data_IF_897584847140
#
_entry.id   IF_897584847140
#
_cell.length_a   1.000
_cell.length_b   1.000
_cell.length_c   1.000
_cell.angle_alpha   90.00
_cell.angle_beta   90.00
_cell.angle_gamma   90.00
#
_symmetry.space_group_name_H-M   'P 1'
#
loop_
_entity.id
_entity.type
_entity.pdbx_description
1 polymer ?
#
# COMPACT_ATOMS: atom_id res chain seq x y z
N UNK A 1 12.27 -2.10 7.88
CA UNK A 1 13.02 -2.48 6.10
C UNK A 1 13.96 -1.52 6.66
N UNK A 2 14.95 -2.21 5.06
CA UNK A 2 15.86 -0.93 5.01
C UNK A 2 14.80 0.23 4.38
N UNK A 3 15.81 1.37 4.06
CA UNK A 3 15.17 2.82 3.86
C UNK A 3 15.18 2.33 2.07
N UNK A 4 14.14 2.91 1.68
CA UNK A 4 13.81 3.03 -0.13
C UNK A 4 15.03 3.79 -0.56
N UNK A 5 16.00 3.39 -1.61
CA UNK A 5 16.82 4.22 -2.26
C UNK A 5 16.13 4.71 -3.32
N UNK A 6 16.14 6.05 -4.23
CA UNK A 6 15.92 7.04 -5.40
C UNK A 6 15.67 5.34 -6.25
N UNK A 7 16.86 4.54 -6.35
CA UNK A 7 17.15 3.62 -7.63
C UNK A 7 16.25 2.51 -7.23
N UNK A 8 15.62 2.47 -6.29
CA UNK A 8 14.62 1.05 -6.18
C UNK A 8 13.50 1.28 -6.45
N UNK A 9 13.36 2.81 -6.05
CA UNK A 9 11.35 3.43 -6.35
C UNK A 9 11.61 3.84 -7.65
N UNK A 10 12.76 4.34 -8.29
CA UNK A 10 12.70 4.19 -10.01
C UNK A 10 12.63 3.26 -10.33
N UNK A 11 13.23 2.08 -10.41
CA UNK A 11 13.23 0.38 -10.71
C UNK A 11 11.66 0.30 -11.11
N UNK A 12 10.76 0.65 -9.81
CA UNK A 12 9.58 0.14 -9.76
C UNK A 12 8.58 0.80 -10.91
N UNK A 13 8.72 1.75 -11.00
CA UNK A 13 7.82 3.03 -12.21
C UNK A 13 8.52 2.99 -13.30
N UNK A 14 9.70 2.38 -13.83
CA UNK A 14 9.77 1.75 -15.06
C UNK A 14 9.21 0.29 -15.37
N UNK A 15 8.85 -0.56 -14.26
CA UNK A 15 8.32 -1.98 -15.01
C UNK A 15 6.99 -1.55 -15.46
N UNK A 16 6.04 -0.76 -15.12
CA UNK A 16 4.77 -0.35 -15.69
C UNK A 16 4.78 0.08 -17.08
N UNK A 17 5.67 1.13 -17.72
CA UNK A 17 6.20 1.18 -19.11
C UNK A 17 5.79 0.31 -19.84
N UNK A 18 6.35 -1.02 -19.26
CA UNK A 18 6.69 -2.56 -20.21
C UNK A 18 4.83 -2.76 -20.41
N UNK A 19 4.36 -2.90 -18.76
CA UNK A 19 2.73 -3.56 -19.43
C UNK A 19 1.85 -2.63 -20.44
N UNK A 20 1.85 -1.06 -20.33
CA UNK A 20 1.53 -0.61 -21.00
C UNK A 20 1.84 -0.49 -22.54
N UNK A 21 3.29 -0.61 -22.49
CA UNK A 21 3.78 -0.89 -23.78
C UNK A 21 3.80 -2.28 -24.66
N UNK A 22 3.33 -3.38 -23.77
CA UNK A 22 2.69 -4.39 -24.16
C UNK A 22 1.15 -4.52 -24.90
N UNK A 23 0.39 -3.66 -23.63
CA UNK A 23 -0.87 -3.52 -23.98
C UNK A 23 -1.22 -2.69 -25.28
N UNK A 24 -0.33 -1.41 -25.36
CA UNK A 24 -0.33 -0.93 -26.61
C UNK A 24 0.04 -1.51 -28.23
N UNK A 25 0.95 -2.56 -27.90
CA UNK A 25 1.84 -3.26 -28.70
C UNK A 25 0.32 -4.43 -29.46
N UNK A 26 -0.28 -4.88 -27.84
CA UNK A 26 -0.70 -5.87 -28.24
C UNK A 26 -2.31 -5.59 -28.81
N UNK A 27 -2.70 -4.40 -28.47
CA UNK A 27 -3.89 -3.21 -29.34
C UNK A 27 -3.83 -3.08 -30.67
N UNK A 28 -2.14 -2.79 -31.36
CA UNK A 28 -1.90 -2.52 -32.46
C UNK A 28 -1.99 -4.04 -33.12
N UNK A 29 -1.12 -4.89 -32.85
CA UNK A 29 -1.50 -6.18 -33.57
C UNK A 29 -2.85 -7.37 -33.31
N UNK A 30 -3.82 -6.62 -32.42
CA UNK A 30 -5.16 -7.49 -32.55
C UNK A 30 -5.97 -6.44 -33.63
N UNK A 31 -6.00 -4.93 -33.98
CA UNK A 31 -6.53 -4.63 -35.14
C UNK A 31 -5.81 -4.63 -36.18
N UNK A 32 -5.22 -5.55 -36.55
CA UNK A 32 -5.02 -6.17 -37.90
C UNK A 32 -5.04 -7.42 -37.92
N UNK A 33 -5.80 -8.12 -37.32
CA UNK A 33 -6.32 -9.22 -37.23
C UNK A 33 -8.00 -9.01 -37.35
N UNK A 34 -8.26 -8.40 -36.87
CA UNK A 34 -9.73 -7.81 -36.80
C UNK A 34 -10.03 -7.16 -38.33
N UNK A 35 -9.08 -6.71 -39.12
CA UNK A 35 -9.64 -6.24 -40.34
C UNK A 35 -9.34 -7.30 -41.45
N UNK A 36 -8.55 -8.51 -41.29
CA UNK A 36 -8.52 -9.24 -42.32
C UNK A 36 -9.36 -10.30 -42.51
N UNK A 37 -10.37 -10.01 -41.11
CA UNK A 37 -11.76 -11.68 -41.48
C UNK A 37 -12.79 -10.35 -41.73
N UNK A 38 -12.69 -9.62 -42.23
CA UNK A 38 -14.41 -7.95 -42.75
C UNK A 38 -14.38 -8.52 -44.00
N UNK A 39 -13.92 -9.17 -44.88
CA UNK A 39 -14.04 -9.19 -46.51
C UNK A 39 -15.48 -9.71 -46.88
N UNK A 40 -16.38 -8.91 -47.28
CA UNK A 40 -17.08 -9.14 -48.17
C UNK A 40 -18.03 -8.36 -48.34
N UNK A 41 -18.02 -7.08 -49.39
CA UNK A 41 -19.25 -6.21 -49.83
C UNK A 41 -18.82 -6.09 -50.78
N UNK A 42 -18.72 -6.32 -52.41
CA UNK A 42 -18.44 -5.40 -53.55
C UNK A 42 -17.61 -3.99 -53.71
N UNK A 43 -16.72 -4.37 -54.26
CA UNK A 43 -16.50 -3.22 -55.48
C UNK A 43 -15.77 -3.51 -56.49
N UNK A 44 -16.94 -2.91 -57.51
CA UNK A 44 -17.03 -2.82 -58.87
C UNK A 44 -15.38 -2.17 -59.13
N UNK A 45 -15.06 -2.70 -60.45
CA UNK A 45 -14.18 -1.87 -61.11
C UNK A 45 -13.99 -1.17 -62.43
N UNK A 46 -13.55 0.15 -62.38
CA UNK A 46 -14.04 0.79 -63.95
C UNK A 46 -12.51 0.74 -64.36
N UNK A 47 -12.51 0.78 -65.33
CA UNK A 47 -11.43 0.50 -66.48
C UNK A 47 -10.79 1.95 -66.73
N UNK A 48 -9.46 2.06 -67.26
CA UNK A 48 -8.85 3.20 -68.23
C UNK A 48 -7.72 2.63 -68.53
N UNK A 49 -7.44 2.44 -70.08
CA UNK A 49 -6.21 2.20 -70.69
C UNK A 49 -4.94 3.30 -70.56
N UNK A 50 -3.48 2.32 -70.90
CA UNK A 50 -2.16 2.92 -71.33
C UNK A 50 -1.52 2.74 -71.05
N UNK A 51 -0.63 1.41 -71.62
CA UNK A 51 0.64 1.32 -72.40
C UNK A 51 1.69 2.06 -72.26
N UNK A 52 2.64 1.61 -71.94
CA UNK A 52 4.08 1.25 -72.32
C UNK A 52 5.41 2.60 -72.39
N UNK A 53 6.41 1.74 -72.36
CA UNK A 53 7.50 1.19 -72.86
C UNK A 53 8.87 1.47 -72.33
N UNK A 54 9.65 0.73 -72.58
CA UNK A 54 11.82 0.70 -72.62
C UNK A 54 12.34 0.46 -71.18
N UNK A 55 12.82 -0.87 -71.11
CA UNK A 55 13.54 -1.25 -70.14
C UNK A 55 15.47 -1.30 -70.16
N UNK A 56 16.39 -1.50 -70.22
CA UNK A 56 16.30 -3.08 -69.33
C UNK A 56 17.53 -3.21 -68.47
N UNK A 57 17.81 -4.27 -67.77
CA UNK A 57 19.12 -4.81 -67.62
C UNK A 57 18.96 -5.52 -66.23
N UNK A 58 19.36 -6.84 -66.42
CA UNK A 58 19.73 -8.27 -65.81
C UNK A 58 21.08 -8.38 -64.69
N UNK A 59 20.88 -9.30 -63.75
CA UNK A 59 20.15 -10.50 -63.46
C UNK A 59 20.58 -10.84 -61.70
N UNK A 60 19.85 -11.77 -61.00
CA UNK A 60 20.85 -13.11 -60.72
C UNK A 60 19.76 -13.70 -59.93
N UNK A 61 19.69 -14.69 -59.77
CA UNK A 61 18.76 -16.16 -59.52
C UNK A 61 19.00 -16.76 -57.88
N UNK A 62 18.15 -17.25 -57.53
CA UNK A 62 18.46 -17.76 -56.21
C UNK A 62 16.95 -18.65 -55.60
N UNK A 63 16.41 -19.71 -56.27
CA UNK A 63 15.89 -20.14 -55.82
C UNK A 63 16.83 -21.64 -54.51
N UNK A 64 16.43 -22.09 -53.67
CA UNK A 64 16.25 -23.59 -53.26
C UNK A 64 15.91 -23.91 -51.48
N UNK A 65 15.15 -25.11 -51.46
CA UNK A 65 14.57 -25.52 -49.87
C UNK A 65 13.83 -24.90 -48.71
N UNK A 66 12.79 -25.71 -49.10
CA UNK A 66 12.02 -26.22 -47.72
C UNK A 66 12.46 -27.18 -47.25
N UNK A 67 12.76 -27.46 -46.09
CA UNK A 67 13.31 -28.95 -45.02
C UNK A 67 12.39 -29.00 -44.13
N UNK A 68 11.82 -29.93 -43.30
CA UNK A 68 11.45 -30.44 -42.28
C UNK A 68 9.82 -30.20 -41.75
N UNK A 69 9.04 -30.66 -41.92
CA UNK A 69 9.11 -32.46 -41.61
C UNK A 69 7.58 -32.44 -40.91
N UNK A 70 6.75 -33.36 -41.41
CA UNK A 70 5.85 -33.88 -40.70
C UNK A 70 5.89 -35.25 -40.31
N UNK A 71 5.01 -35.38 -39.05
CA UNK A 71 4.57 -36.68 -38.74
C UNK A 71 4.12 -36.25 -37.62
N UNK A 72 3.15 -37.06 -36.52
CA UNK A 72 1.87 -38.00 -37.13
C UNK A 72 0.92 -37.45 -36.57
N UNK A 73 -0.07 -38.00 -37.30
CA UNK A 73 -2.07 -38.10 -36.99
C UNK A 73 -1.32 -39.22 -35.90
N UNK A 74 -2.71 -39.46 -34.32
CA UNK A 74 -3.07 -40.59 -34.19
C UNK A 74 -4.72 -40.36 -33.27
N UNK A 75 -5.42 -40.16 -34.23
CA UNK A 75 -6.98 -40.54 -33.81
C UNK A 75 -7.51 -41.64 -34.27
N UNK A 76 -7.85 -41.86 -32.69
CA UNK A 76 -8.75 -43.00 -32.22
C UNK A 76 -9.57 -42.26 -31.40
N UNK A 77 -11.45 -42.13 -31.82
CA UNK A 77 -12.38 -42.52 -31.39
C UNK A 77 -12.54 -44.31 -31.07
N UNK A 78 -13.20 -43.86 -29.87
CA UNK A 78 -14.09 -44.75 -29.02
C UNK A 78 -14.84 -44.28 -28.10
N UNK A 79 -16.12 -44.66 -28.29
CA UNK A 79 -17.22 -44.41 -28.16
C UNK A 79 -17.92 -45.37 -26.83
N UNK A 80 -18.77 -44.50 -25.99
CA UNK A 80 -20.17 -45.18 -24.76
C UNK A 80 -18.58 -45.86 -23.51
N UNK A 81 -19.80 -44.66 -22.18
CA UNK A 81 -19.33 -45.42 -21.34
C UNK A 81 -19.06 -44.20 -19.97
N UNK A 82 -20.21 -43.23 -19.83
CA UNK A 82 -20.72 -43.60 -18.68
C UNK A 82 -20.24 -43.28 -17.61
N UNK A 83 -20.62 -42.69 -16.42
CA UNK A 83 -20.42 -42.71 -15.00
C UNK A 83 -19.20 -42.37 -14.70
N UNK A 84 -19.49 -41.29 -13.70
CA UNK A 84 -18.67 -40.60 -12.24
C UNK A 84 -17.27 -40.76 -11.94
N UNK A 85 -16.69 -40.11 -12.52
CA UNK A 85 -15.17 -40.10 -11.66
C UNK A 85 -14.88 -38.25 -11.17
N UNK A 86 -15.69 -37.45 -11.48
CA UNK A 86 -15.76 -35.79 -11.07
C UNK A 86 -15.88 -36.03 -9.05
N UNK A 87 -15.80 -36.87 -8.26
CA UNK A 87 -16.40 -36.68 -7.40
C UNK A 87 -15.32 -37.29 -6.37
N UNK A 88 -13.91 -38.13 -7.01
CA UNK A 88 -13.01 -38.38 -6.63
C UNK A 88 -11.93 -37.20 -6.22
N UNK A 89 -11.53 -36.63 -7.61
CA UNK A 89 -10.86 -35.38 -7.33
C UNK A 89 -11.34 -34.30 -6.40
N UNK A 90 -12.55 -34.06 -6.20
CA UNK A 90 -13.37 -33.11 -5.50
C UNK A 90 -12.70 -33.40 -3.65
N UNK A 91 -13.07 -35.41 -3.28
CA UNK A 91 -12.45 -35.73 -2.16
C UNK A 91 -11.44 -35.67 -1.47
N UNK A 92 -10.76 -35.63 -2.74
CA UNK A 92 -8.91 -35.15 -2.27
C UNK A 92 -8.53 -34.34 -2.26
N UNK A 93 -9.49 -33.16 -2.30
CA UNK A 93 -8.89 -31.44 -2.17
C UNK A 93 -9.98 -31.05 -0.91
N UNK A 94 -11.28 -31.96 -0.04
CA UNK A 94 -12.04 -31.27 0.80
C UNK A 94 -10.92 -31.97 1.77
N UNK A 95 -10.13 -33.22 2.10
CA UNK A 95 -9.10 -33.61 2.59
C UNK A 95 -8.11 -33.44 3.29
N UNK A 96 -7.68 -32.30 2.27
CA UNK A 96 -6.60 -31.46 2.11
C UNK A 96 -7.16 -30.37 3.45
N UNK A 97 -8.49 -29.43 3.23
CA UNK A 97 -8.86 -28.40 3.75
C UNK A 97 -9.24 -28.94 5.10
N UNK A 98 -9.47 -29.86 5.40
CA UNK A 98 -9.67 -30.92 6.71
C UNK A 98 -8.44 -30.97 7.55
N UNK A 99 -7.53 -31.44 6.59
CA UNK A 99 -6.03 -31.77 7.48
C UNK A 99 -5.48 -30.52 7.33
N UNK A 100 -5.52 -29.22 6.61
CA UNK A 100 -4.99 -27.90 7.32
C UNK A 100 -5.93 -27.66 8.40
N UNK A 101 -7.18 -27.51 8.16
CA UNK A 101 -8.13 -27.42 9.09
C UNK A 101 -7.42 -28.34 10.82
N UNK A 102 -7.56 -29.19 10.67
CA UNK A 102 -6.99 -30.15 11.39
C UNK A 102 -6.11 -29.63 12.11
N UNK A 103 -4.50 -29.77 11.30
CA UNK A 103 -3.63 -28.83 11.79
C UNK A 103 -3.31 -27.39 12.45
N UNK A 104 -4.21 -26.31 12.06
CA UNK A 104 -4.79 -25.68 12.29
C UNK A 104 -5.62 -25.69 13.89
N UNK A 105 -6.38 -26.75 14.10
CA UNK A 105 -6.92 -26.97 14.99
C UNK A 105 -6.21 -27.80 16.03
N UNK A 106 -5.04 -28.26 15.53
CA UNK A 106 -3.73 -28.36 16.84
C UNK A 106 -3.01 -27.83 16.86
N UNK A 107 -2.69 -26.52 16.01
CA UNK A 107 -1.79 -25.73 16.58
C UNK A 107 -2.05 -25.14 17.42
N UNK A 108 -4.48 -24.80 17.53
CA UNK A 108 -5.16 -23.87 18.57
C UNK A 108 -4.68 -24.99 19.58
N UNK A 109 -5.59 -25.79 19.59
CA UNK A 109 -5.28 -26.88 20.74
C UNK A 109 -4.12 -27.32 21.57
N UNK A 110 -2.61 -27.33 20.60
CA UNK A 110 -1.30 -27.31 21.43
C UNK A 110 -0.91 -25.57 21.77
N UNK A 111 -1.97 -25.15 22.42
CA UNK A 111 -1.94 -23.94 22.73
C UNK A 111 -1.85 -24.36 24.27
N UNK A 112 -0.31 -24.69 24.39
CA UNK A 112 0.04 -24.82 25.80
C UNK A 112 -0.06 -23.47 26.45
N UNK A 113 -0.26 -23.23 26.85
CA UNK A 113 -0.82 -21.67 27.82
C UNK A 113 0.36 -21.60 28.67
N UNK A 114 1.42 -20.76 28.28
CA UNK A 114 3.04 -20.81 28.87
C UNK A 114 2.52 -20.36 30.27
N UNK A 115 1.37 -20.01 30.74
CA UNK A 115 1.30 -19.21 32.22
C UNK A 115 1.04 -19.39 33.31
N UNK A 116 1.55 -20.76 33.21
CA UNK A 116 1.45 -21.51 34.89
C UNK A 116 3.12 -21.10 35.42
N UNK A 117 4.13 -20.48 35.53
CA UNK A 117 4.96 -20.07 35.95
C UNK A 117 5.50 -18.69 35.85
N UNK A 118 5.12 -18.19 36.93
CA UNK A 118 5.32 -16.12 37.20
C UNK A 118 6.62 -16.66 37.13
N UNK A 119 7.63 -16.80 36.78
CA UNK A 119 9.02 -16.99 37.12
C UNK A 119 10.05 -17.06 36.28
N UNK A 120 9.25 -17.24 35.13
CA UNK A 120 10.06 -17.48 33.57
C UNK A 120 11.30 -16.28 32.86
N UNK A 121 10.54 -15.09 33.47
CA UNK A 121 11.46 -13.78 32.81
C UNK A 121 12.29 -13.79 34.03
N UNK A 122 13.42 -13.61 33.70
CA UNK A 122 14.59 -13.48 34.54
C UNK A 122 15.16 -11.93 34.46
N UNK A 123 15.06 -11.97 33.26
CA UNK A 123 16.54 -11.03 32.51
C UNK A 123 15.89 -10.86 31.09
N UNK A 124 16.56 -9.90 30.27
CA UNK A 124 15.90 -8.88 29.12
C UNK A 124 15.91 -10.08 27.89
N UNK A 125 17.02 -11.12 27.82
CA UNK A 125 16.87 -11.99 26.54
C UNK A 125 15.87 -13.36 26.98
N UNK A 126 15.72 -13.56 28.29
CA UNK A 126 14.66 -14.62 28.52
C UNK A 126 12.95 -13.74 27.51
N UNK A 127 12.95 -12.69 28.39
CA UNK A 127 11.48 -11.61 27.62
C UNK A 127 11.43 -12.16 26.11
N UNK A 128 12.44 -11.56 25.59
CA UNK A 128 12.61 -11.08 24.25
C UNK A 128 12.22 -12.91 23.38
N UNK A 129 13.01 -13.95 24.07
CA UNK A 129 12.61 -15.15 23.76
C UNK A 129 10.90 -15.88 24.07
N UNK A 130 10.68 -14.81 24.95
CA UNK A 130 8.78 -15.27 25.33
C UNK A 130 8.71 -14.56 24.51
N UNK A 131 8.55 -13.58 23.97
CA UNK A 131 7.75 -12.71 23.37
C UNK A 131 7.91 -13.04 21.97
N UNK A 132 8.72 -13.66 21.35
CA UNK A 132 8.70 -14.31 20.01
C UNK A 132 8.27 -15.61 20.12
N UNK A 133 8.28 -16.72 20.90
CA UNK A 133 7.36 -17.66 21.40
C UNK A 133 5.92 -17.13 21.37
N UNK A 134 5.42 -16.13 22.26
CA UNK A 134 3.77 -15.67 22.07
C UNK A 134 3.74 -15.24 20.76
N UNK A 135 4.77 -14.31 20.22
CA UNK A 135 4.29 -14.00 18.63
C UNK A 135 4.08 -15.22 17.64
N UNK A 136 5.12 -15.79 17.86
CA UNK A 136 4.77 -17.83 16.98
C UNK A 136 3.43 -18.36 17.48
N UNK A 137 2.86 -18.23 18.41
CA UNK A 137 1.60 -19.30 18.85
C UNK A 137 0.19 -18.04 19.02
N UNK A 138 0.40 -16.94 18.37
CA UNK A 138 -0.65 -15.80 18.07
C UNK A 138 -1.56 -15.65 19.67
N UNK A 139 -0.43 -16.02 21.06
CA UNK A 139 -0.85 -15.50 22.13
C UNK A 139 -0.32 -14.16 22.71
N UNK A 140 -1.30 -13.62 22.20
CA UNK A 140 -0.53 -11.74 21.90
C UNK A 140 -1.03 -11.47 23.81
N UNK A 141 -2.13 -11.95 24.21
CA UNK A 141 -2.55 -11.33 25.27
C UNK A 141 -0.96 -11.61 26.48
N UNK A 142 -1.04 -12.95 26.53
CA UNK A 142 0.10 -13.36 27.16
C UNK A 142 1.16 -13.00 27.11
N UNK A 143 1.77 -12.58 25.81
CA UNK A 143 2.84 -11.79 25.39
C UNK A 143 3.02 -10.56 26.05
N UNK A 144 1.91 -9.60 26.12
CA UNK A 144 2.06 -8.27 26.52
C UNK A 144 1.43 -8.27 27.98
N UNK A 145 1.32 -9.30 28.74
CA UNK A 145 0.81 -9.41 29.95
C UNK A 145 1.96 -9.86 30.89
N UNK A 146 2.98 -10.77 30.19
CA UNK A 146 4.69 -11.39 30.47
C UNK A 146 5.57 -9.58 30.42
N UNK A 147 4.77 -9.14 29.28
CA UNK A 147 6.33 -7.74 28.83
C UNK A 147 5.53 -6.39 29.98
N UNK A 148 4.63 -6.84 30.30
CA UNK A 148 3.97 -5.39 31.47
C UNK A 148 4.54 -5.97 32.69
N UNK A 149 4.54 -7.45 33.23
CA UNK A 149 5.14 -7.63 34.67
C UNK A 149 6.18 -7.41 34.73
N UNK A 150 7.25 -7.92 33.41
CA UNK A 150 8.68 -8.28 33.57
C UNK A 150 9.37 -6.49 33.64
N UNK A 151 8.44 -5.23 32.72
CA UNK A 151 9.02 -4.01 32.31
C UNK A 151 8.77 -3.42 33.73
N UNK A 152 7.50 -3.71 34.47
CA UNK A 152 6.81 -2.91 35.73
C UNK A 152 6.37 -1.50 35.15
N UNK A 153 5.79 -1.89 34.08
CA UNK A 153 5.30 -0.53 33.29
C UNK A 153 3.55 -0.12 33.68
N UNK A 154 3.41 0.45 35.06
CA UNK A 154 1.79 0.76 35.16
C UNK A 154 1.16 1.04 33.93
N UNK A 155 1.20 2.30 33.69
CA UNK A 155 0.94 2.98 32.42
C UNK A 155 0.48 1.90 31.28
N UNK A 156 0.83 1.12 30.71
CA UNK A 156 0.37 -0.08 29.89
C UNK A 156 -0.36 -1.03 30.52
N UNK A 157 0.01 -1.07 31.47
CA UNK A 157 -0.75 -2.34 32.17
C UNK A 157 -2.40 -1.38 32.62
N UNK A 158 -2.47 0.01 32.52
CA UNK A 158 -3.47 0.52 32.61
C UNK A 158 -4.43 0.94 30.97
N UNK A 159 -3.59 0.57 30.20
CA UNK A 159 -3.69 0.46 28.67
C UNK A 159 -4.61 -0.44 28.08
N UNK A 160 -4.30 -1.41 28.96
CA UNK A 160 -4.65 -2.70 28.57
C UNK A 160 -6.05 -2.85 29.36
N UNK A 161 -5.98 -2.94 30.49
CA UNK A 161 -7.01 -3.03 31.47
C UNK A 161 -8.46 -1.83 31.10
N UNK A 162 -7.62 -0.46 30.12
CA UNK A 162 -8.71 0.03 29.38
C UNK A 162 -9.61 -0.54 28.06
N UNK A 163 -8.65 -1.54 27.09
CA UNK A 163 -8.62 -1.79 25.70
C UNK A 163 -10.10 -2.78 26.22
N UNK A 164 -9.55 -3.99 27.65
CA UNK A 164 -10.35 -5.16 27.84
C UNK A 164 -11.75 -4.47 28.25
N UNK A 165 -11.91 -3.46 29.02
CA UNK A 165 -13.20 -2.76 29.46
C UNK A 165 -13.96 -2.41 28.27
N UNK A 166 -13.03 -1.28 26.75
CA UNK A 166 -13.75 -1.21 25.78
C UNK A 166 -14.53 -2.28 24.94
N UNK A 167 -13.67 -3.43 25.18
CA UNK A 167 -14.44 -4.86 24.19
C UNK A 167 -16.05 -4.89 25.33
N UNK A 168 -15.84 -4.80 26.41
CA UNK A 168 -17.22 -5.15 27.17
C UNK A 168 -18.25 -4.38 26.54
N UNK A 169 -17.95 -3.11 26.83
CA UNK A 169 -18.63 -1.76 27.24
C UNK A 169 -19.21 -1.22 25.81
N UNK A 170 -18.60 -2.34 24.53
CA UNK A 170 -19.55 -1.56 23.60
C UNK A 170 -20.74 -1.71 23.56
N UNK A 171 -21.55 -1.76 24.40
CA UNK A 171 -22.78 -1.26 24.48
C UNK A 171 -23.49 0.09 24.81
N UNK A 172 -22.30 0.71 25.24
CA UNK A 172 -23.26 2.37 25.10
C UNK A 172 -22.11 3.73 24.96
N UNK A 173 -22.35 3.97 24.28
CA UNK A 173 -21.28 4.87 23.35
C UNK A 173 -21.44 6.33 24.21
N UNK A 174 -19.97 6.86 24.66
CA UNK A 174 -19.60 8.14 24.93
C UNK A 174 -18.16 7.88 24.78
N UNK A 175 -17.31 8.84 23.95
CA UNK A 175 -15.94 8.85 23.67
C UNK A 175 -15.52 10.30 24.75
N UNK A 176 -15.16 9.62 25.88
CA UNK A 176 -14.16 10.49 26.83
C UNK A 176 -13.10 11.13 26.34
N UNK A 177 -12.33 12.35 25.76
CA UNK A 177 -10.99 12.10 25.47
C UNK A 177 -10.06 12.33 27.18
N UNK A 178 -9.21 11.26 26.76
CA UNK A 178 -7.72 11.09 27.85
C UNK A 178 -7.02 12.08 27.27
N UNK A 179 -6.81 13.06 27.87
CA UNK A 179 -5.42 13.86 28.19
C UNK A 179 -4.47 12.98 28.41
N UNK A 180 -3.32 12.93 27.93
CA UNK A 180 -2.13 12.82 28.28
C UNK A 180 -0.92 13.69 28.95
N UNK A 181 -1.23 14.15 30.12
CA UNK A 181 -0.48 15.24 30.57
C UNK A 181 0.00 14.70 31.99
N UNK A 182 0.70 13.38 31.81
CA UNK A 182 1.17 12.94 33.30
C UNK A 182 2.76 12.95 33.62
N UNK A 183 3.16 13.54 34.70
CA UNK A 183 4.81 14.22 34.64
C UNK A 183 5.29 12.81 34.50
N UNK A 184 6.96 12.50 34.48
CA UNK A 184 7.59 11.86 34.42
C UNK A 184 7.76 11.19 35.70
N UNK A 185 7.32 9.51 35.21
CA UNK A 185 7.74 8.52 36.42
C UNK A 185 8.43 8.49 37.42
N UNK A 186 8.48 8.92 38.67
CA UNK A 186 9.34 8.61 39.49
C UNK A 186 9.86 7.28 39.70
N UNK A 187 10.78 6.56 39.18
CA UNK A 187 11.03 5.17 39.51
C UNK A 187 10.98 4.56 40.48
N UNK A 188 9.63 3.46 40.42
CA UNK A 188 9.23 2.36 41.35
C UNK A 188 10.78 1.49 41.60
N UNK A 189 11.22 1.52 42.61
CA UNK A 189 12.69 1.05 42.99
C UNK A 189 12.55 -0.66 42.87
N UNK A 190 11.72 -1.04 41.88
CA UNK A 190 10.95 -2.66 41.59
C UNK A 190 12.74 -3.12 40.46
N UNK A 191 13.01 -3.95 40.63
CA UNK A 191 14.11 -4.81 39.62
C UNK A 191 13.15 -5.46 38.66
N UNK A 192 12.53 -4.08 37.81
CA UNK A 192 12.07 -4.26 36.21
C UNK A 192 13.24 -4.25 35.23
N UNK A 193 12.70 -5.32 34.59
CA UNK A 193 13.27 -5.44 33.19
C UNK A 193 13.73 -4.00 32.27
N UNK A 194 14.42 -3.06 31.87
CA UNK A 194 14.05 -1.45 31.04
C UNK A 194 13.94 -2.60 29.68
N UNK A 195 12.67 -1.77 29.22
CA UNK A 195 12.51 -2.09 27.93
C UNK A 195 13.49 -2.01 26.87
N UNK A 196 13.82 -2.51 26.05
CA UNK A 196 14.71 -2.64 24.76
C UNK A 196 13.90 -2.93 23.59
N UNK A 197 14.68 -1.85 21.92
CA UNK A 197 13.77 -1.48 21.05
C UNK A 197 13.15 -3.18 20.81
N UNK A 198 14.09 -4.24 20.86
CA UNK A 198 13.69 -5.60 19.94
C UNK A 198 12.25 -5.79 20.48
N UNK A 199 12.40 -6.00 22.22
CA UNK A 199 10.96 -6.42 22.96
C UNK A 199 9.60 -5.39 22.33
N UNK A 200 10.07 -3.99 22.33
CA UNK A 200 9.07 -3.15 22.10
C UNK A 200 8.65 -3.90 20.64
N UNK A 201 9.33 -4.10 19.98
CA UNK A 201 9.36 -4.25 18.23
C UNK A 201 8.02 -5.30 18.21
N UNK A 202 8.59 -6.44 18.97
CA UNK A 202 8.06 -7.69 19.20
C UNK A 202 6.74 -7.69 19.80
N UNK A 203 6.86 -7.55 20.59
CA UNK A 203 5.13 -6.75 21.14
C UNK A 203 3.89 -5.35 20.16
N UNK A 204 4.24 -5.18 19.31
CA UNK A 204 4.05 -4.10 17.84
C UNK A 204 3.95 -5.43 16.85
N UNK A 205 4.67 -6.28 16.75
CA UNK A 205 4.10 -6.92 15.62
C UNK A 205 3.11 -8.23 16.17
N UNK A 206 3.22 -8.37 17.28
CA UNK A 206 2.17 -9.58 17.95
C UNK A 206 1.07 -8.93 17.76
N UNK A 207 0.81 -7.50 18.03
CA UNK A 207 -0.31 -6.73 18.15
C UNK A 207 -0.68 -6.52 16.91
N UNK A 208 -0.27 -6.38 15.69
CA UNK A 208 -0.62 -6.27 14.38
C UNK A 208 -1.07 -7.58 13.92
N UNK A 209 -0.67 -8.68 14.37
CA UNK A 209 -0.51 -9.75 13.62
C UNK A 209 -2.05 -10.60 14.19
N UNK A 210 -2.27 -9.95 15.46
CA UNK A 210 -3.70 -10.32 16.48
C UNK A 210 -4.78 -9.50 15.84
N UNK A 211 -3.87 -8.30 15.17
CA UNK A 211 -5.46 -7.31 14.75
C UNK A 211 -5.37 -6.19 15.24
N UNK A 212 -4.74 -6.39 16.51
CA UNK A 212 -5.36 -5.29 17.96
C UNK A 212 -4.75 -4.14 17.33
N UNK A 213 -5.28 -3.34 16.38
CA UNK A 213 -4.66 -1.80 15.81
C UNK A 213 -4.52 -0.89 16.71
N UNK A 214 -5.29 -0.78 17.67
CA UNK A 214 -5.80 0.35 18.22
C UNK A 214 -5.08 0.31 19.38
N UNK A 215 -4.52 -0.66 20.12
CA UNK A 215 -3.40 -1.05 21.03
C UNK A 215 -2.23 -0.95 20.81
N UNK A 216 -1.94 -1.56 19.17
CA UNK A 216 -0.51 -1.21 18.57
C UNK A 216 -0.46 0.03 18.55
N UNK A 217 -1.30 1.16 18.22
CA UNK A 217 -1.39 2.50 17.99
C UNK A 217 -0.55 3.28 19.19
N UNK A 218 -1.94 2.74 20.35
CA UNK A 218 -1.83 3.43 22.36
C UNK A 218 -0.25 2.76 22.67
N UNK A 219 0.69 1.86 22.15
CA UNK A 219 1.88 1.46 23.09
C UNK A 219 2.72 2.56 21.63
N UNK A 220 2.54 2.38 20.55
CA UNK A 220 3.56 2.97 19.41
C UNK A 220 3.50 4.64 20.02
N UNK A 221 2.79 5.27 20.81
CA UNK A 221 2.44 6.37 21.00
C UNK A 221 3.12 6.69 22.47
N UNK A 222 3.12 5.55 22.89
CA UNK A 222 3.56 5.47 25.09
C UNK A 222 4.85 5.60 24.51
N UNK A 223 5.62 5.10 23.65
CA UNK A 223 7.09 4.86 23.81
C UNK A 223 8.11 5.57 22.55
N UNK A 224 6.82 6.47 22.04
CA UNK A 224 7.64 7.29 20.88
C UNK A 224 8.91 8.03 21.19
N UNK A 225 8.89 8.77 22.48
CA UNK A 225 9.52 9.59 22.78
C UNK A 225 11.14 8.90 23.16
N UNK A 226 10.52 7.98 23.65
CA UNK A 226 12.11 6.85 24.67
C UNK A 226 12.67 6.14 23.02
N UNK A 227 12.24 5.80 22.02
CA UNK A 227 11.93 4.58 21.26
C UNK A 227 11.70 4.87 19.75
N UNK A 228 12.59 6.22 19.29
CA UNK A 228 12.34 6.23 17.74
C UNK A 228 12.17 5.42 16.74
N UNK A 229 12.99 4.22 16.64
CA UNK A 229 12.69 3.07 15.98
C UNK A 229 12.08 2.38 16.12
N UNK A 230 11.34 2.19 17.44
CA UNK A 230 10.01 1.36 17.64
C UNK A 230 8.80 2.06 17.09
N UNK A 231 8.45 3.41 16.95
CA UNK A 231 7.87 4.36 16.40
C UNK A 231 7.64 4.27 14.77
N UNK A 232 8.76 4.37 14.61
CA UNK A 232 9.33 3.92 13.12
C UNK A 232 8.72 2.63 12.63
N UNK A 233 8.60 1.83 13.40
CA UNK A 233 8.04 0.23 13.06
C UNK A 233 6.24 0.05 13.56
N UNK A 234 5.83 0.68 14.22
CA UNK A 234 4.54 0.87 14.32
C UNK A 234 4.20 1.93 13.27
N UNK A 235 4.47 3.13 12.87
CA UNK A 235 4.19 3.15 11.36
C UNK A 235 4.31 2.77 10.60
N UNK A 236 5.49 1.50 10.20
CA UNK A 236 5.17 0.72 9.68
C UNK A 236 4.16 -0.38 9.22
N UNK A 237 4.06 -0.31 10.69
CA UNK A 237 3.28 -1.81 10.80
C UNK A 237 1.28 -1.28 10.30
N UNK A 238 1.34 -0.48 11.00
CA UNK A 238 0.20 0.57 10.68
C UNK A 238 -0.29 0.16 8.80
N UNK A 239 0.62 0.73 8.70
CA UNK A 239 1.12 0.92 6.91
C UNK A 239 0.21 0.23 5.86
N UNK A 240 0.91 -1.00 7.07
CA UNK A 240 0.73 -2.59 5.84
C UNK A 240 -0.47 -2.63 6.47
N UNK A 241 -1.16 -2.68 7.42
CA UNK A 241 -2.70 -3.34 8.15
C UNK A 241 -3.58 -3.91 6.51
N UNK A 242 -3.89 -4.45 6.40
CA UNK A 242 -4.77 -5.18 5.54
C UNK A 242 -6.06 -4.41 5.14
N UNK A 243 -6.62 -4.11 4.42
CA UNK A 243 -7.67 -3.78 4.10
C UNK A 243 -8.95 -4.80 4.50
N UNK A 244 -9.25 -5.05 5.52
CA UNK A 244 -10.22 -5.99 6.37
C UNK A 244 -11.42 -5.14 5.82
N UNK A 245 -11.74 -6.18 4.91
CA UNK A 245 -13.72 -6.08 3.80
C UNK A 245 -13.81 -5.63 3.26
N UNK A 246 -14.99 -5.78 2.21
CA UNK A 246 -15.34 -5.85 1.15
C UNK A 246 -15.50 -4.62 0.85
N UNK A 247 -15.50 -3.69 1.43
CA UNK A 247 -16.59 -2.40 1.82
C UNK A 247 -15.41 -1.11 2.16
N UNK A 248 -15.18 -0.26 0.89
CA UNK A 248 -14.31 0.77 0.81
C UNK A 248 -13.44 0.71 2.64
N UNK A 249 -12.50 0.38 2.76
CA UNK A 249 -11.87 -0.23 4.00
C UNK A 249 -10.86 1.01 4.04
N UNK A 250 -10.74 1.58 5.54
CA UNK A 250 -9.79 2.72 5.38
C UNK A 250 -8.41 1.76 5.35
N UNK A 251 -7.72 2.40 4.17
CA UNK A 251 -6.57 1.87 3.72
C UNK A 251 -5.26 2.26 4.96
N UNK A 252 -4.61 0.78 4.99
CA UNK A 252 -3.46 0.98 6.15
C UNK A 252 -2.87 2.03 6.05
N UNK A 253 -2.48 2.79 4.77
CA UNK A 253 -1.95 4.07 4.66
C UNK A 253 -2.30 5.54 5.41
N UNK A 254 -4.09 5.50 5.57
CA UNK A 254 -4.14 6.25 6.23
C UNK A 254 -4.58 6.14 7.64
N UNK A 255 -4.31 5.14 8.16
CA UNK A 255 -4.19 5.27 9.48
C UNK A 255 -2.99 5.33 9.86
N UNK A 256 -1.72 5.11 9.50
CA UNK A 256 0.06 5.23 9.70
C UNK A 256 -0.17 6.91 9.19
N UNK A 257 -1.10 7.44 8.16
CA UNK A 257 -0.65 9.14 8.50
C UNK A 257 -1.37 9.87 8.94
N UNK A 258 -2.60 9.81 9.87
CA UNK A 258 -3.44 9.90 11.19
C UNK A 258 -2.90 9.86 12.19
N UNK A 259 -1.99 8.39 13.09
CA UNK A 259 -1.05 8.56 13.40
C UNK A 259 0.00 9.14 13.19
N UNK A 260 0.63 9.25 12.43
CA UNK A 260 1.76 10.50 12.63
C UNK A 260 1.41 12.09 12.01
N UNK A 261 0.15 12.45 12.25
CA UNK A 261 -0.40 13.87 11.83
C UNK A 261 -1.31 14.26 13.09
N UNK A 262 -1.86 13.08 13.76
CA UNK A 262 -2.64 13.44 14.79
C UNK A 262 -2.67 12.98 16.17
N UNK A 263 -1.88 11.96 16.31
CA UNK A 263 -1.94 11.00 17.44
C UNK A 263 -0.92 10.88 18.14
N UNK A 264 0.25 11.40 17.24
CA UNK A 264 1.64 11.29 17.83
C UNK A 264 1.88 12.36 18.80
N UNK A 265 2.95 12.42 20.13
CA UNK A 265 3.32 13.12 21.27
C UNK A 265 4.60 13.58 20.64
N UNK A 266 5.37 13.18 19.66
CA UNK A 266 6.34 13.55 19.66
C UNK A 266 6.32 14.61 18.38
N UNK A 267 7.13 16.21 18.52
CA UNK A 267 7.31 17.13 17.94
C UNK A 267 7.16 16.43 16.96
N UNK A 268 6.66 17.54 15.63
CA UNK A 268 6.86 17.24 14.10
C UNK A 268 8.02 17.16 13.65
N UNK A 269 9.21 18.17 14.57
CA UNK A 269 10.62 18.23 13.83
C UNK A 269 10.90 17.14 14.13
N UNK A 270 10.88 16.25 14.76
CA UNK A 270 11.28 14.71 14.88
C UNK A 270 11.16 13.80 14.76
N UNK A 271 10.10 13.85 13.73
CA UNK A 271 9.47 12.89 12.75
C UNK A 271 10.21 12.46 11.98
N UNK A 272 10.49 11.49 11.44
CA UNK A 272 11.61 11.10 10.26
C UNK A 272 10.63 11.37 9.21
N UNK A 273 11.52 11.53 8.29
CA UNK A 273 10.91 11.83 6.94
C UNK A 273 10.60 10.26 6.06
N UNK A 274 11.35 9.26 6.59
CA UNK A 274 11.15 7.73 6.49
C UNK A 274 9.57 7.65 6.60
N UNK A 275 9.07 8.11 7.92
CA UNK A 275 7.92 7.67 8.23
C UNK A 275 7.08 8.04 7.58
N UNK A 276 7.00 9.22 6.37
CA UNK A 276 6.31 9.58 5.78
C UNK A 276 6.32 8.44 4.59
N UNK A 277 7.64 8.50 3.64
CA UNK A 277 7.83 7.57 3.03
C UNK A 277 7.60 6.15 3.45
N UNK A 278 7.02 5.92 4.47
CA UNK A 278 6.55 4.68 4.42
C UNK A 278 4.69 4.80 4.57
N UNK A 279 4.06 5.60 4.59
CA UNK A 279 2.75 6.18 4.18
C UNK A 279 2.90 6.25 2.72
N UNK A 280 3.84 7.22 1.97
CA UNK A 280 3.86 6.94 0.35
C UNK A 280 3.64 5.85 -0.51
N UNK A 281 4.73 4.78 0.56
CA UNK A 281 4.64 3.29 -0.14
C UNK A 281 3.28 2.38 -0.20
N UNK A 282 2.44 2.66 0.89
CA UNK A 282 1.16 2.55 1.22
C UNK A 282 0.12 3.26 0.45
N UNK A 283 0.40 4.32 -0.19
CA UNK A 283 -0.32 4.76 -1.61
C UNK A 283 -0.03 3.89 -2.34
N UNK A 284 1.26 4.48 -3.11
CA UNK A 284 1.94 3.36 -3.77
C UNK A 284 1.10 1.81 -4.13
N UNK A 285 1.23 1.46 -3.38
CA UNK A 285 0.82 -0.17 -2.91
C UNK A 285 -0.44 -0.57 -3.32
N UNK A 286 -1.78 0.65 -3.01
CA UNK A 286 -2.77 1.43 -3.26
C UNK A 286 -3.34 1.77 -4.59
N UNK A 287 -1.86 2.49 -5.50
CA UNK A 287 -2.40 2.83 -6.69
C UNK A 287 -3.22 4.19 -5.86
N UNK A 288 -3.27 4.86 -4.29
CA UNK A 288 -4.16 6.03 -4.41
C UNK A 288 -3.32 7.65 -4.53
N UNK A 289 -3.31 7.69 -5.75
CA UNK A 289 -2.38 9.33 -6.19
C UNK A 289 -2.62 9.95 -5.43
N UNK A 290 -4.30 10.30 -4.82
CA UNK A 290 -4.91 11.52 -4.03
C UNK A 290 -3.95 11.11 -2.60
N UNK A 291 -4.06 10.45 -1.89
CA UNK A 291 -3.40 9.90 -0.85
C UNK A 291 -1.70 10.45 -0.55
N UNK A 292 -1.29 9.80 -2.18
CA UNK A 292 0.38 10.25 -2.01
C UNK A 292 0.34 11.70 -1.85
N UNK A 293 -0.39 12.70 -2.71
CA UNK A 293 -0.44 13.89 -3.10
C UNK A 293 -0.28 14.71 -1.01
N UNK A 294 -1.83 14.10 -0.60
CA UNK A 294 -2.23 14.37 0.43
C UNK A 294 -0.78 14.22 1.89
N UNK A 295 -0.11 13.26 1.74
CA UNK A 295 1.21 12.76 2.62
C UNK A 295 2.18 13.97 2.19
N UNK A 296 2.60 14.06 0.71
CA UNK A 296 3.56 14.68 0.54
C UNK A 296 3.19 16.30 0.80
N UNK A 297 2.26 16.89 0.53
CA UNK A 297 1.60 18.07 1.27
C UNK A 297 1.87 18.63 2.58
N UNK A 298 1.42 17.79 3.80
CA UNK A 298 1.41 17.87 4.55
C UNK A 298 2.98 17.68 5.73
N UNK A 299 3.83 17.26 4.82
CA UNK A 299 4.95 16.96 4.85
C UNK A 299 5.61 18.96 5.57
N UNK A 300 6.77 18.94 5.63
CA UNK A 300 7.51 20.45 5.96
C UNK A 300 7.13 21.61 4.82
N UNK A 301 7.81 22.56 5.09
CA UNK A 301 7.94 23.58 3.40
C UNK A 301 8.22 22.79 1.94
N UNK A 302 7.34 22.73 1.86
CA UNK A 302 7.36 22.18 -0.03
C UNK A 302 6.45 23.25 -1.12
N UNK A 303 7.08 22.89 -2.31
CA UNK A 303 6.53 23.32 -3.41
C UNK A 303 5.52 23.32 -4.03
N UNK A 304 4.24 21.77 -3.29
CA UNK A 304 3.46 21.58 -3.43
C UNK A 304 2.40 22.18 -2.02
N UNK A 305 2.60 22.49 -1.27
CA UNK A 305 2.05 23.31 -0.25
C UNK A 305 0.63 24.19 -0.87
N UNK A 306 -0.22 24.44 -0.68
CA UNK A 306 -1.64 25.04 -1.40
C UNK A 306 -1.67 25.14 -3.09
N UNK A 307 -0.52 23.87 -3.77
CA UNK A 307 -1.05 23.75 -4.99
C UNK A 307 -2.11 22.72 -5.51
N UNK A 308 -2.94 23.19 -6.21
CA UNK A 308 -4.05 21.98 -6.75
C UNK A 308 -4.40 22.12 -8.13
N UNK A 309 -4.07 20.72 -8.65
CA UNK A 309 -3.92 21.00 -9.95
C UNK A 309 -5.61 20.83 -10.44
N UNK A 310 -6.10 21.28 -11.58
CA UNK A 310 -7.26 21.30 -12.47
C UNK A 310 -7.68 19.83 -11.99
N UNK A 311 -6.95 19.09 -12.84
CA UNK A 311 -7.44 17.53 -13.05
C UNK A 311 -7.82 17.46 -11.35
N UNK A 312 -7.45 17.69 -10.08
CA UNK A 312 -8.26 17.33 -8.90
C UNK A 312 -9.54 17.52 -8.91
N UNK A 313 -10.23 18.65 -9.06
CA UNK A 313 -11.29 19.53 -9.33
C UNK A 313 -12.15 18.74 -9.75
N UNK A 314 -11.83 18.09 -10.77
CA UNK A 314 -12.57 17.59 -11.54
C UNK A 314 -13.36 16.26 -11.64
N UNK A 315 -12.44 15.15 -10.97
CA UNK A 315 -12.66 14.00 -10.15
C UNK A 315 -13.52 13.92 -8.86
N UNK A 316 -12.81 15.31 -8.30
CA UNK A 316 -13.57 15.19 -6.96
C UNK A 316 -15.34 15.76 -7.19
N UNK A 317 -15.37 16.86 -8.53
CA UNK A 317 -16.65 17.10 -8.84
C UNK A 317 -17.43 15.75 -9.26
N UNK A 318 -17.02 14.79 -9.69
CA UNK A 318 -17.85 13.42 -10.17
C UNK A 318 -18.06 12.67 -8.68
N UNK A 319 -16.74 12.81 -8.34
CA UNK A 319 -17.27 12.27 -6.64
C UNK A 319 -18.33 12.37 -5.78
N UNK A 320 -18.48 13.42 -5.61
CA UNK A 320 -19.39 14.32 -4.60
C UNK A 320 -20.87 14.37 -5.28
N UNK A 321 -20.51 14.86 -6.99
CA UNK A 321 -21.43 14.35 -7.86
C UNK A 321 -22.55 12.28 -8.05
N UNK A 322 -21.60 11.52 -8.02
CA UNK A 322 -21.78 10.53 -6.94
C UNK A 322 -22.23 10.33 -5.89
N UNK A 323 -21.94 10.57 -4.94
CA UNK A 323 -21.72 10.58 -3.58
C UNK A 323 -23.64 11.57 -3.22
N UNK A 324 -23.10 12.46 -3.85
CA UNK A 324 -24.79 12.89 -3.88
C UNK A 324 -26.07 12.05 -4.49
N UNK A 325 -25.92 11.43 -5.38
CA UNK A 325 -26.77 10.37 -6.05
C UNK A 325 -27.19 9.69 -5.12
N UNK A 326 -26.41 8.70 -4.41
CA UNK A 326 -26.48 7.88 -3.96
C UNK A 326 -27.31 8.21 -2.26
N UNK A 327 -26.70 9.30 -1.97
CA UNK A 327 -27.64 9.44 -0.89
C UNK A 327 -29.07 9.98 -0.94
N UNK A 328 -29.66 10.78 -2.23
CA UNK A 328 -30.98 11.03 -2.47
C UNK A 328 -32.31 10.07 -2.87
N UNK A 329 -32.19 8.74 -2.16
CA UNK A 329 -32.69 7.40 -2.24
C UNK A 329 -33.46 7.01 -1.02
N UNK A 330 -33.39 8.17 0.09
CA UNK A 330 -34.43 7.78 1.52
C UNK A 330 -34.15 8.89 2.66
N UNK A 331 -35.61 9.82 2.04
CA UNK A 331 -36.45 10.16 3.05
C UNK A 331 -37.28 11.31 2.58
N UNK A 332 -38.59 10.80 2.02
CA UNK A 332 -39.33 11.35 2.39
C UNK A 332 -40.04 11.77 3.80
N UNK A 333 -39.64 13.37 4.50
CA UNK A 333 -39.98 13.55 5.18
C UNK A 333 -40.27 15.46 5.55
N UNK A 334 -41.51 15.95 5.68
CA UNK A 334 -42.12 16.85 5.94
C UNK A 334 -41.10 18.06 6.20
N UNK A 335 -40.91 19.33 5.10
CA UNK A 335 -41.13 20.32 5.62
C UNK A 335 -41.60 21.09 6.84
N UNK A 336 -40.99 21.80 7.43
CA UNK A 336 -41.70 23.02 8.25
C UNK A 336 -40.41 24.46 8.19
N UNK A 337 -40.94 25.49 7.31
CA UNK A 337 -39.78 26.36 7.56
C UNK A 337 -39.84 27.20 8.97
N UNK A 338 -39.05 27.80 9.25
CA UNK A 338 -38.88 29.56 9.92
C UNK A 338 -37.42 30.08 9.44
N UNK A 339 -37.76 31.22 9.31
CA UNK A 339 -36.74 32.23 8.78
C UNK A 339 -35.58 32.41 10.02
N UNK A 340 -34.69 33.09 9.93
CA UNK A 340 -34.15 34.34 10.71
C UNK A 340 -32.97 34.39 10.38
N UNK A 341 -32.71 35.48 9.10
CA UNK A 341 -31.52 36.50 9.28
C UNK A 341 -29.92 35.96 9.44
N UNK A 342 -29.08 36.25 8.17
CA UNK A 342 -28.10 37.83 8.41
C UNK A 342 -27.39 37.92 9.45
N UNK A 343 -26.09 37.76 9.08
CA UNK A 343 -25.19 38.90 10.06
C UNK A 343 -23.63 38.20 9.27
N UNK A 344 -22.86 39.06 8.37
CA UNK A 344 -21.81 39.25 8.24
C UNK A 344 -20.99 38.19 8.53
N UNK A 345 -19.69 38.24 7.94
CA UNK A 345 -18.07 37.67 7.69
C UNK A 345 -17.39 38.29 9.06
N UNK A 346 -16.72 37.40 10.29
CA UNK A 346 -15.80 37.55 10.88
C UNK A 346 -14.35 37.53 10.62
N UNK A 347 -13.76 39.07 10.54
CA UNK A 347 -12.56 39.55 10.06
C UNK A 347 -11.49 38.70 10.88
N UNK A 348 -10.68 37.46 9.74
CA UNK A 348 -9.30 37.25 10.13
C UNK A 348 -8.76 37.57 11.47
N UNK A 349 -9.00 37.05 12.92
CA UNK A 349 -7.88 37.10 13.74
C UNK A 349 -7.06 36.11 13.63
N UNK A 350 -5.86 36.31 13.44
CA UNK A 350 -4.51 35.93 13.15
C UNK A 350 -4.06 35.36 14.92
N UNK A 351 -4.93 33.90 15.59
CA UNK A 351 -4.45 33.32 16.50
C UNK A 351 -3.07 33.33 16.51
N UNK A 352 -2.47 33.56 17.77
CA UNK A 352 -0.94 33.53 17.90
C UNK A 352 -0.34 31.72 17.32
N UNK A 353 -0.19 31.58 15.72
CA UNK A 353 -0.08 30.45 15.80
C UNK A 353 1.43 30.56 16.93
N UNK A 354 1.16 29.44 17.72
CA UNK A 354 2.02 28.72 18.41
C UNK A 354 2.79 27.89 17.23
N UNK A 355 3.54 27.90 17.89
CA UNK A 355 5.32 27.92 16.59
C UNK A 355 4.89 25.57 16.93
N UNK A 356 4.28 25.77 15.89
CA UNK A 356 3.98 23.93 15.67
C UNK A 356 4.99 23.65 14.97
N UNK A 357 6.25 22.88 15.45
CA UNK A 357 7.24 22.47 15.02
C UNK A 357 6.84 21.91 13.58
N UNK A 358 7.33 22.33 12.93
CA UNK A 358 7.48 21.94 11.53
C UNK A 358 7.69 20.57 10.95
N UNK A 359 6.57 20.29 10.33
CA UNK A 359 7.35 18.64 9.62
C UNK A 359 8.05 18.61 8.79
N UNK A 360 9.02 17.69 8.98
CA UNK A 360 10.51 17.14 7.97
C UNK A 360 9.82 17.69 6.63
N UNK A 361 10.52 18.49 5.81
CA UNK A 361 10.72 18.55 4.44
C UNK A 361 10.76 17.26 3.47
N UNK A 362 9.63 17.47 2.49
CA UNK A 362 9.68 15.91 1.44
C UNK A 362 11.71 15.65 1.05
N UNK A 363 12.05 14.61 0.79
CA UNK A 363 13.44 14.40 0.26
C UNK A 363 13.26 13.77 -1.52
N UNK A 364 14.17 13.60 -1.75
CA UNK A 364 14.58 13.07 -3.52
C UNK A 364 13.23 12.21 -3.70
N UNK A 365 13.47 11.25 -2.88
CA UNK A 365 12.87 9.84 -2.68
C UNK A 365 10.84 9.59 -2.21
N UNK A 366 10.62 10.86 -1.87
CA UNK A 366 9.59 11.56 -1.12
C UNK A 366 8.66 11.51 -2.60
N UNK A 367 9.64 12.89 -3.46
CA UNK A 367 9.07 13.39 -4.65
C UNK A 367 9.43 11.97 -5.99
N UNK A 368 10.20 11.57 -5.74
CA UNK A 368 10.33 10.43 -6.54
C UNK A 368 9.00 9.46 -6.44
N UNK A 369 8.98 8.86 -5.20
CA UNK A 369 7.81 8.11 -4.78
C UNK A 369 6.35 8.45 -5.42
N UNK A 370 6.17 9.71 -4.73
CA UNK A 370 4.99 10.60 -5.48
C UNK A 370 4.70 10.16 -7.10
N UNK A 371 5.98 10.59 -7.78
CA UNK A 371 5.82 10.89 -8.99
C UNK A 371 5.54 9.20 -9.92
N UNK A 372 6.04 8.66 -9.51
CA UNK A 372 6.27 6.94 -9.47
C UNK A 372 4.84 6.51 -9.57
N UNK A 373 4.02 6.97 -7.70
CA UNK A 373 2.53 6.75 -8.00
C UNK A 373 1.38 7.28 -8.79
N UNK A 374 1.60 8.44 -9.54
CA UNK A 374 0.97 9.31 -9.82
C UNK A 374 0.99 8.34 -11.55
N UNK A 375 2.29 8.25 -12.34
CA UNK A 375 2.14 7.28 -12.98
C UNK A 375 1.57 6.35 -13.00
N UNK A 376 1.88 5.38 -12.16
CA UNK A 376 1.32 4.14 -11.95
C UNK A 376 -0.38 4.48 -12.39
N UNK A 377 -0.84 5.65 -11.69
CA UNK A 377 -2.05 5.54 -11.50
C UNK A 377 -2.69 6.12 -13.16
N UNK A 378 -1.57 6.27 -14.09
CA UNK A 378 -1.98 6.90 -15.23
C UNK A 378 -2.38 8.34 -15.53
N UNK A 379 -2.23 9.10 -13.90
CA UNK A 379 -1.73 10.78 -14.54
C UNK A 379 -0.82 11.48 -14.79
N UNK A 380 -0.44 10.90 -15.93
CA UNK A 380 1.14 11.38 -16.43
C UNK A 380 1.60 13.06 -16.35
N UNK A 381 0.24 14.10 -17.04
CA UNK A 381 -0.08 15.29 -17.05
C UNK A 381 0.48 15.29 -15.32
N UNK A 382 -0.05 15.30 -14.19
CA UNK A 382 -0.27 15.93 -13.29
C UNK A 382 1.30 15.26 -12.46
N UNK A 383 1.57 14.39 -12.86
CA UNK A 383 3.31 13.57 -13.11
C UNK A 383 4.52 15.00 -13.25
N UNK A 384 4.00 14.96 -14.28
CA UNK A 384 4.88 16.47 -15.33
C UNK A 384 4.66 17.55 -14.69
N UNK A 385 3.73 17.91 -14.09
CA UNK A 385 3.54 18.91 -13.14
C UNK A 385 3.80 19.44 -12.24
N UNK A 386 3.86 18.28 -11.55
CA UNK A 386 4.95 17.91 -10.08
C UNK A 386 6.40 18.13 -9.96
N UNK A 387 6.94 17.30 -11.52
CA UNK A 387 7.89 17.48 -11.47
C UNK A 387 9.22 18.83 -11.85
N UNK A 388 8.08 19.55 -12.64
CA UNK A 388 8.24 20.80 -13.29
C UNK A 388 8.13 22.06 -12.09
N UNK A 389 7.56 21.54 -10.82
CA UNK A 389 7.42 22.48 -9.84
C UNK A 389 8.16 22.06 -8.96
N UNK A 390 8.87 21.06 -8.48
CA UNK A 390 10.24 20.82 -7.55
C UNK A 390 11.50 21.18 -8.02
N UNK A 391 11.95 21.94 -6.62
CA UNK A 391 13.93 22.63 -6.99
C UNK A 391 14.21 22.06 -7.97
N UNK A 392 15.40 22.73 -8.16
CA UNK A 392 16.23 22.11 -9.21
C UNK A 392 17.20 21.12 -8.99
N UNK A 393 17.37 21.52 -7.69
CA UNK A 393 18.14 19.55 -7.18
C UNK A 393 17.76 18.44 -7.10
N UNK A 394 16.39 18.54 -6.97
CA UNK A 394 15.86 17.11 -6.72
C UNK A 394 14.99 17.02 -8.02
N UNK A 395 15.15 17.83 -8.74
CA UNK A 395 14.03 17.63 -10.41
C UNK A 395 15.64 16.84 -10.87
N UNK A 396 16.82 17.69 -10.75
CA UNK A 396 17.86 16.89 -11.63
C UNK A 396 18.40 15.59 -10.83
N UNK A 397 18.45 15.43 -10.34
CA UNK A 397 18.60 14.18 -9.44
C UNK A 397 17.99 13.36 -9.61
N UNK A 398 16.13 13.04 -9.82
CA UNK A 398 15.18 12.83 -10.45
C UNK A 398 15.60 12.06 -11.61
N UNK A 399 15.50 12.92 -12.41
CA UNK A 399 16.15 13.21 -13.83
C UNK A 399 17.20 12.46 -14.30
N UNK A 400 18.23 12.95 -14.22
CA UNK A 400 19.37 11.67 -13.67
C UNK A 400 19.60 10.63 -13.53
N UNK A 401 18.57 9.81 -12.56
CA UNK A 401 18.23 8.59 -12.13
C UNK A 401 17.54 7.93 -12.69
N UNK A 402 16.35 8.37 -13.83
CA UNK A 402 15.52 8.18 -14.67
C UNK A 402 16.39 7.77 -16.11
N UNK A 403 17.33 9.11 -16.32
CA UNK A 403 18.50 8.68 -17.23
C UNK A 403 19.15 8.05 -17.69
N UNK A 404 19.73 7.14 -16.10
CA UNK A 404 20.60 6.21 -15.99
C UNK A 404 19.92 4.74 -16.03
N UNK A 405 18.36 4.95 -15.10
CA UNK A 405 17.72 3.45 -15.38
C UNK A 405 17.19 3.38 -16.97
N UNK A 406 16.92 4.15 -17.59
CA UNK A 406 16.78 3.68 -19.23
C UNK A 406 17.89 3.53 -20.01
N UNK A 407 18.90 4.07 -19.79
CA UNK A 407 20.64 3.55 -20.79
C UNK A 407 20.61 1.98 -19.80
N UNK A 408 20.48 1.58 -18.69
CA UNK A 408 21.00 0.13 -18.15
C UNK A 408 19.92 -0.58 -18.68
N UNK A 409 18.69 -0.25 -18.94
CA UNK A 409 17.67 -1.07 -19.45
C UNK A 409 17.32 -1.17 -21.19
N UNK A 410 18.37 -0.31 -21.60
CA UNK A 410 18.19 -0.39 -23.14
C UNK A 410 19.68 -0.81 -23.65
N UNK A 411 20.41 -1.28 -22.49
CA UNK A 411 21.66 -2.37 -22.96
C UNK A 411 21.03 -3.62 -22.64
N UNK A 412 20.38 -3.68 -21.37
CA UNK A 412 20.06 -5.06 -21.17
C UNK A 412 19.13 -5.40 -22.70
N UNK A 413 18.20 -4.80 -23.02
CA UNK A 413 17.52 -5.19 -24.35
C UNK A 413 18.12 -5.26 -25.26
N UNK A 414 19.20 -4.54 -25.76
CA UNK A 414 20.55 -4.91 -26.92
C UNK A 414 21.30 -6.48 -26.27
N UNK A 415 21.53 -6.52 -25.24
CA UNK A 415 22.28 -7.80 -25.13
C UNK A 415 21.19 -9.35 -25.24
N UNK A 416 20.42 -8.71 -24.77
CA UNK A 416 19.18 -10.26 -24.63
C UNK A 416 18.55 -10.09 -26.45
N UNK A 417 18.87 -9.01 -27.34
CA UNK A 417 19.05 -9.19 -28.94
C UNK A 417 19.96 -9.65 -29.63
N UNK A 418 20.96 -9.13 -28.80
CA UNK A 418 22.21 -10.22 -29.23
C UNK A 418 22.95 -11.63 -29.47
N UNK A 419 21.81 -11.72 -28.12
CA UNK A 419 22.40 -13.37 -28.09
C UNK A 419 21.14 -14.58 -28.77
N UNK A 420 20.24 -13.80 -29.42
CA UNK A 420 19.39 -14.54 -30.01
C UNK A 420 19.47 -14.49 -31.97
N UNK A 421 20.50 -13.81 -32.02
CA UNK A 421 21.47 -13.82 -33.44
C UNK A 421 22.95 -14.55 -33.29
#
# INVERSE_FOLDING_TARGET
MPPLTLEQVLARSMRLPRKRAQQHVSRLYKRHESAELGGSTEWTPSTAKGSSLVGPALPCNGSIAAMMGGRHAGKRGGAYGSSSTATVASAERLNFFELVEREDAQRQAGRLSIHSSGLLVRNSTDLTTYLKAAQRTGDWEGGLRAFCEATALPTLTAILAASEASADAAASTRRTPVSPTLPPPSAPSGSGVNPNVTQITAVLEMCAEAEKWDLLEKIGVFFAPAYPDAFSRAVELLAQRPSSGAGAGVCGWRAAFAYLTTRCPVPAADISVEAFNVCLRGCEAALDWRGAMEVVRAMGPNPLQGWRAAEEEVDESDRTAAEASISCSGAASDTTDADVQSSSPPTASASPALSMSTPPSPNVVSYATLIATLEQAGKERLASAVLNRLPAVEKEEITASYAALIMVWSNQILHKRRRRF
#
